data_IF_350932316757
#
_entry.id   IF_350932316757
#
_cell.length_a   1.000
_cell.length_b   1.000
_cell.length_c   1.000
_cell.angle_alpha   90.00
_cell.angle_beta   90.00
_cell.angle_gamma   90.00
#
_symmetry.space_group_name_H-M   'P 1'
#
loop_
_entity.id
_entity.type
_entity.pdbx_description
1 polymer ?
#
# COMPACT_ATOMS: atom_id res chain seq x y z
N UNK A 1 14.96 18.69 -10.86
CA UNK A 1 14.55 17.72 -9.76
C UNK A 1 15.71 18.24 -8.36
N UNK A 2 14.73 18.66 -7.57
CA UNK A 2 14.92 19.30 -6.12
C UNK A 2 15.14 18.24 -5.31
N UNK A 3 16.07 17.83 -4.05
CA UNK A 3 15.89 17.08 -3.41
C UNK A 3 14.91 16.75 -2.15
N UNK A 4 13.90 17.68 -2.27
CA UNK A 4 12.55 17.13 -1.97
C UNK A 4 11.81 16.25 -2.63
N UNK A 5 12.02 16.82 -4.24
CA UNK A 5 11.28 15.72 -4.93
C UNK A 5 11.64 14.06 -5.08
N UNK A 6 13.34 14.25 -4.65
CA UNK A 6 13.87 12.86 -4.60
C UNK A 6 13.19 11.99 -3.18
N UNK A 7 12.68 13.07 -2.04
CA UNK A 7 12.81 12.18 -0.71
C UNK A 7 11.06 12.05 -1.31
N UNK A 8 10.22 13.11 -1.61
CA UNK A 8 8.98 11.95 -2.18
C UNK A 8 8.68 11.49 -3.21
N UNK A 9 9.50 10.89 -3.92
CA UNK A 9 9.52 9.80 -4.78
C UNK A 9 9.86 8.79 -3.63
N UNK A 10 10.58 8.47 -3.17
CA UNK A 10 11.23 7.65 -2.41
C UNK A 10 10.51 7.22 -1.17
N UNK A 11 9.76 8.09 -0.66
CA UNK A 11 8.88 7.82 0.20
C UNK A 11 7.41 7.03 -1.02
N UNK A 12 7.07 7.99 -1.46
CA UNK A 12 6.31 7.49 -2.79
C UNK A 12 6.07 5.87 -2.79
N UNK A 13 7.33 5.17 -3.55
CA UNK A 13 7.62 4.71 -4.39
C UNK A 13 7.19 3.54 -2.93
N UNK A 14 7.76 3.59 -1.48
CA UNK A 14 7.91 2.82 -0.43
C UNK A 14 6.21 2.75 0.14
N UNK A 15 5.41 4.03 0.09
CA UNK A 15 3.99 3.39 0.16
C UNK A 15 3.60 2.90 -0.98
N UNK A 16 3.86 2.81 -2.13
CA UNK A 16 3.66 1.79 -3.21
C UNK A 16 3.46 0.47 -3.20
N UNK A 17 4.90 -0.03 -2.46
CA UNK A 17 5.43 -1.03 -2.09
C UNK A 17 4.74 -1.60 -1.04
N UNK A 18 4.47 -0.86 0.16
CA UNK A 18 3.64 -1.17 1.36
C UNK A 18 1.80 -1.54 1.07
N UNK A 19 1.30 -0.76 -0.10
CA UNK A 19 0.23 -0.94 -0.61
C UNK A 19 0.44 -2.41 -1.45
N UNK A 20 1.26 -2.34 -2.44
CA UNK A 20 0.98 -3.60 -3.22
C UNK A 20 1.25 -5.09 -2.36
N UNK A 21 2.25 -5.21 -1.28
CA UNK A 21 2.60 -5.57 -0.06
C UNK A 21 1.02 -6.38 0.50
N UNK A 22 0.40 -5.12 0.92
CA UNK A 22 -1.06 -5.29 2.04
C UNK A 22 -2.12 -6.31 0.92
N UNK A 23 -2.13 -5.72 -0.49
CA UNK A 23 -2.94 -6.32 -1.54
C UNK A 23 -2.75 -7.31 -2.06
N UNK A 24 -1.39 -7.94 -2.40
CA UNK A 24 -1.03 -9.28 -2.13
C UNK A 24 -1.38 -10.34 -0.93
N UNK A 25 -1.54 -9.53 0.01
CA UNK A 25 -1.71 -10.40 1.72
C UNK A 25 -3.52 -10.51 1.21
N UNK A 26 -4.16 -9.52 0.80
CA UNK A 26 -5.58 -9.46 1.13
C UNK A 26 -5.69 -10.71 -0.45
N UNK A 27 -4.86 -10.48 -1.63
CA UNK A 27 -5.50 -11.53 -2.64
C UNK A 27 -5.38 -12.60 -2.41
N UNK A 28 -4.44 -13.30 -1.91
CA UNK A 28 -4.18 -14.09 -0.98
C UNK A 28 -4.54 -14.93 -0.48
N UNK A 29 -5.75 -14.12 0.42
CA UNK A 29 -6.56 -14.22 2.00
C UNK A 29 -8.08 -15.22 0.79
N UNK A 30 -8.67 -13.92 -0.23
CA UNK A 30 -9.25 -13.95 -0.85
C UNK A 30 -9.18 -15.40 -1.58
N UNK A 31 -8.24 -15.52 -1.96
CA UNK A 31 -8.32 -16.97 -2.94
C UNK A 31 -8.18 -17.97 -2.05
N UNK A 32 -7.58 -18.20 -0.85
CA UNK A 32 -7.77 -19.13 0.03
C UNK A 32 -8.98 -19.90 1.65
N UNK A 33 -9.77 -18.98 0.60
CA UNK A 33 -11.38 -18.85 1.41
C UNK A 33 -11.64 -19.80 2.36
N UNK A 34 -11.02 -20.56 2.74
CA UNK A 34 -11.74 -21.83 3.55
C UNK A 34 -10.99 -22.46 4.35
N UNK A 35 -10.08 -21.61 5.44
CA UNK A 35 -9.62 -21.99 6.88
C UNK A 35 -9.28 -21.10 7.99
N UNK A 36 -9.60 -19.85 7.82
CA UNK A 36 -9.43 -19.19 9.44
C UNK A 36 -10.24 -17.49 9.17
N UNK A 37 -11.66 -17.72 9.28
CA UNK A 37 -12.30 -16.46 10.22
C UNK A 37 -11.83 -16.03 11.48
N UNK A 38 -10.69 -16.04 11.60
CA UNK A 38 -10.31 -15.77 12.96
C UNK A 38 -9.19 -14.46 13.47
N UNK A 39 -9.01 -14.07 12.08
CA UNK A 39 -8.27 -13.43 12.45
C UNK A 39 -9.05 -11.65 11.40
N UNK A 40 -9.96 -11.01 12.21
CA UNK A 40 -10.93 -9.71 11.73
C UNK A 40 -10.44 -8.59 12.07
N UNK A 41 -9.26 -8.17 12.90
CA UNK A 41 -8.60 -7.56 13.77
C UNK A 41 -7.57 -6.88 12.55
N UNK A 42 -7.02 -8.06 11.88
CA UNK A 42 -5.95 -8.06 10.65
C UNK A 42 -6.79 -7.67 9.19
N UNK A 43 -7.84 -7.79 8.81
CA UNK A 43 -8.49 -7.52 7.33
C UNK A 43 -8.42 -6.04 7.78
N UNK A 44 -8.95 -5.46 8.06
CA UNK A 44 -9.48 -3.65 8.41
C UNK A 44 -8.51 -3.02 8.19
N UNK A 45 -7.19 -3.48 9.10
CA UNK A 45 -5.67 -3.05 8.81
C UNK A 45 -4.95 -3.20 7.13
N UNK A 46 -5.16 -4.42 6.91
CA UNK A 46 -4.56 -4.46 5.81
C UNK A 46 -5.07 -4.09 4.70
N UNK A 47 -6.27 -3.25 5.13
CA UNK A 47 -7.04 -2.27 3.73
C UNK A 47 -7.10 -1.28 4.11
N UNK A 48 -6.59 -0.87 4.98
CA UNK A 48 -6.28 0.37 5.37
C UNK A 48 -5.08 0.86 4.94
N UNK A 49 -3.60 0.46 5.16
CA UNK A 49 -2.39 0.02 4.55
C UNK A 49 -2.46 -0.38 3.26
N UNK A 50 -3.06 -1.09 2.32
CA UNK A 50 -3.84 -1.25 0.70
C UNK A 50 -4.36 0.73 0.21
N UNK A 51 -5.04 1.27 0.76
CA UNK A 51 -5.30 2.35 -0.12
C UNK A 51 -4.41 3.36 0.26
N UNK A 52 -4.37 3.24 2.02
CA UNK A 52 -2.96 4.10 2.77
C UNK A 52 -1.77 4.49 1.31
N UNK A 53 -1.11 3.24 1.47
CA UNK A 53 0.02 2.93 0.49
C UNK A 53 -0.25 3.25 -0.93
N UNK A 54 -1.31 2.76 -1.45
CA UNK A 54 -1.71 3.17 -2.67
C UNK A 54 -1.69 4.65 -3.36
N UNK A 55 -3.15 5.18 -2.35
CA UNK A 55 -3.29 6.48 -2.81
C UNK A 55 -2.01 7.61 -2.00
N UNK A 56 -1.81 7.28 -1.04
CA UNK A 56 -0.36 8.33 -0.62
C UNK A 56 0.46 8.11 -1.81
N UNK A 57 0.99 7.26 -2.05
CA UNK A 57 2.18 6.71 -2.87
C UNK A 57 2.38 7.34 -4.05
N UNK A 58 0.85 7.24 -4.77
CA UNK A 58 0.68 7.66 -6.36
C UNK A 58 0.64 8.96 -6.18
N UNK A 59 -0.01 9.63 -5.41
CA UNK A 59 -0.03 11.12 -5.15
C UNK A 59 1.24 11.93 -5.02
N UNK A 60 2.15 11.47 -3.88
CA UNK A 60 3.31 11.37 -3.78
C UNK A 60 4.27 11.60 -4.94
N UNK A 61 4.22 10.58 -5.61
CA UNK A 61 4.91 10.52 -7.55
C UNK A 61 4.36 11.20 -8.36
N UNK A 62 3.17 11.52 -8.26
CA UNK A 62 2.40 12.45 -9.01
C UNK A 62 2.65 13.64 -8.99
N UNK A 63 2.72 14.43 -7.60
CA UNK A 63 3.35 15.61 -6.85
C UNK A 63 4.78 15.59 -7.93
N UNK A 64 5.81 14.79 -7.26
CA UNK A 64 6.87 14.86 -7.57
C UNK A 64 7.53 14.65 -8.94
N UNK A 65 7.02 13.65 -9.66
CA UNK A 65 7.46 13.91 -11.47
C UNK A 65 6.36 15.42 -11.93
N UNK A 66 7.07 16.28 -12.36
CA UNK A 66 6.52 17.85 -13.11
C UNK A 66 6.31 16.85 -14.56
#
# INVERSE_FOLDING_TARGET
MTPFDIILLIVGLALLILGAVSGIALFARAVKLSDKFGDETNIGTLWGLFFLGLAAGLLMIWIALP
#
